data_IF_329018831675
#
_entry.id   IF_329018831675
#
_cell.length_a   1.000
_cell.length_b   1.000
_cell.length_c   1.000
_cell.angle_alpha   90.00
_cell.angle_beta   90.00
_cell.angle_gamma   90.00
#
_symmetry.space_group_name_H-M   'P 1'
#
loop_
_entity.id
_entity.type
_entity.pdbx_description
1 polymer ?
#
# COMPACT_ATOMS: atom_id res chain seq x y z
N UNK A 1 -43.36 -34.34 51.22
CA UNK A 1 -42.33 -34.47 49.85
C UNK A 1 -41.35 -34.19 49.68
N UNK A 2 -40.06 -34.93 50.41
CA UNK A 2 -38.81 -35.50 50.81
C UNK A 2 -38.38 -36.16 50.39
N UNK A 3 -37.53 -36.13 48.88
CA UNK A 3 -37.41 -36.64 47.84
C UNK A 3 -35.80 -36.91 47.23
N UNK A 4 -34.97 -36.27 48.15
CA UNK A 4 -33.59 -35.47 47.72
C UNK A 4 -33.03 -35.57 48.34
N UNK A 5 -32.24 -36.72 49.58
CA UNK A 5 -30.81 -36.32 49.78
C UNK A 5 -29.97 -37.43 50.25
N UNK A 6 -30.04 -38.32 49.01
CA UNK A 6 -29.04 -39.42 49.00
C UNK A 6 -28.78 -40.01 47.89
N UNK A 7 -28.15 -39.07 47.21
CA UNK A 7 -27.35 -39.56 45.70
C UNK A 7 -26.04 -39.62 46.66
N UNK A 8 -25.66 -40.96 46.79
CA UNK A 8 -24.73 -41.55 47.50
C UNK A 8 -23.32 -41.07 46.92
N UNK A 9 -21.94 -40.87 47.35
CA UNK A 9 -20.96 -39.81 47.63
C UNK A 9 -20.23 -40.72 45.80
N UNK A 10 -20.39 -42.08 45.58
CA UNK A 10 -19.99 -42.42 43.97
C UNK A 10 -20.84 -42.18 43.31
N UNK A 11 -22.06 -41.61 43.21
CA UNK A 11 -23.37 -41.72 42.49
C UNK A 11 -22.66 -40.02 41.90
N UNK A 12 -22.54 -39.25 42.66
CA UNK A 12 -21.53 -37.93 42.49
C UNK A 12 -20.34 -37.83 41.36
N UNK A 13 -19.35 -38.55 42.39
CA UNK A 13 -18.44 -38.76 41.59
C UNK A 13 -18.63 -39.32 40.38
N UNK A 14 -19.19 -40.39 40.08
CA UNK A 14 -19.60 -40.74 38.70
C UNK A 14 -20.24 -40.08 37.30
N UNK A 15 -21.37 -39.16 38.15
CA UNK A 15 -21.51 -37.95 37.36
C UNK A 15 -20.69 -36.98 36.52
N UNK A 16 -19.52 -36.89 37.99
CA UNK A 16 -18.48 -35.25 37.65
C UNK A 16 -17.66 -36.31 36.77
N UNK A 17 -17.05 -37.25 36.70
CA UNK A 17 -16.44 -38.08 35.88
C UNK A 17 -16.79 -37.99 34.59
N UNK A 18 -18.34 -38.74 34.14
CA UNK A 18 -19.15 -38.57 32.80
C UNK A 18 -19.18 -36.91 32.34
N UNK A 19 -19.56 -35.89 33.10
CA UNK A 19 -19.00 -34.30 33.18
C UNK A 19 -18.17 -33.91 32.41
N UNK A 20 -17.13 -34.72 33.52
CA UNK A 20 -15.26 -34.68 33.21
C UNK A 20 -14.85 -34.94 31.70
N UNK A 21 -15.49 -35.95 31.51
CA UNK A 21 -15.42 -36.81 30.03
C UNK A 21 -16.01 -35.79 28.83
N UNK A 22 -16.93 -35.38 29.11
CA UNK A 22 -17.49 -34.42 27.83
C UNK A 22 -16.94 -33.46 27.74
N UNK A 23 -16.96 -32.81 29.00
CA UNK A 23 -16.03 -31.15 28.68
C UNK A 23 -14.41 -32.10 28.02
N UNK A 24 -13.51 -33.37 28.56
CA UNK A 24 -12.51 -33.13 27.40
C UNK A 24 -12.87 -33.55 26.17
N UNK A 25 -13.98 -34.13 26.01
CA UNK A 25 -14.36 -34.36 24.57
C UNK A 25 -14.25 -33.30 23.61
N UNK A 26 -15.15 -32.28 24.19
CA UNK A 26 -15.99 -30.89 23.75
C UNK A 26 -14.50 -29.97 23.26
N UNK A 27 -13.31 -29.97 24.44
CA UNK A 27 -12.10 -29.02 24.34
C UNK A 27 -11.30 -29.27 23.74
N UNK A 28 -11.30 -31.46 23.12
CA UNK A 28 -10.44 -31.74 22.17
C UNK A 28 -10.91 -31.45 20.93
N UNK A 29 -12.42 -31.21 20.74
CA UNK A 29 -13.22 -30.87 19.22
C UNK A 29 -12.76 -29.87 18.90
N UNK A 30 -12.52 -28.41 19.95
CA UNK A 30 -12.48 -27.25 19.81
C UNK A 30 -11.32 -26.89 19.03
N UNK A 31 -10.11 -27.62 20.17
CA UNK A 31 -8.70 -27.80 19.38
C UNK A 31 -8.37 -27.73 18.25
N UNK A 32 -9.39 -29.07 17.96
CA UNK A 32 -8.70 -29.62 16.42
C UNK A 32 -9.83 -28.64 15.36
N UNK A 33 -10.68 -28.17 15.91
CA UNK A 33 -11.49 -27.10 14.89
C UNK A 33 -10.73 -25.73 14.54
N UNK A 34 -10.03 -25.05 16.34
CA UNK A 34 -9.03 -24.33 15.94
C UNK A 34 -8.15 -24.42 14.82
N UNK A 35 -7.40 -25.45 15.04
CA UNK A 35 -6.38 -25.92 14.27
C UNK A 35 -6.76 -25.55 12.63
N UNK A 36 -7.86 -26.25 12.39
CA UNK A 36 -8.59 -26.22 10.93
C UNK A 36 -8.89 -25.07 10.54
N UNK A 37 -9.18 -24.06 11.41
CA UNK A 37 -9.61 -22.20 10.74
C UNK A 37 -8.35 -21.87 10.96
N UNK A 38 -7.00 -22.20 11.79
CA UNK A 38 -5.62 -21.66 11.38
C UNK A 38 -5.27 -21.79 9.77
N UNK A 39 -5.42 -23.04 9.63
CA UNK A 39 -4.79 -23.26 8.57
C UNK A 39 -5.88 -22.79 7.39
N UNK A 40 -6.76 -22.74 7.32
CA UNK A 40 -8.14 -21.97 6.57
C UNK A 40 -7.45 -20.51 6.36
N UNK A 41 -7.02 -19.49 7.71
CA UNK A 41 -6.89 -18.21 7.64
C UNK A 41 -6.08 -18.06 7.05
N UNK A 42 -4.79 -19.20 7.12
CA UNK A 42 -3.16 -18.93 6.25
C UNK A 42 -3.41 -19.32 4.61
N UNK A 43 -3.89 -19.96 4.51
CA UNK A 43 -4.32 -20.38 3.16
C UNK A 43 -4.89 -18.91 2.52
N UNK A 44 -5.93 -18.64 2.98
CA UNK A 44 -6.75 -17.14 2.86
C UNK A 44 -5.40 -15.96 2.56
N UNK A 45 -4.85 -16.15 3.32
CA UNK A 45 -3.56 -15.12 3.58
C UNK A 45 -2.51 -15.19 2.39
N UNK A 46 -2.08 -16.44 2.30
CA UNK A 46 -1.13 -16.83 0.85
C UNK A 46 -1.87 -16.36 -0.27
N UNK A 47 -3.24 -16.71 -0.26
CA UNK A 47 -3.73 -15.97 -1.71
C UNK A 47 -3.74 -14.91 -2.00
N UNK A 48 -4.47 -14.21 -0.26
CA UNK A 48 -4.42 -12.71 -0.67
C UNK A 48 -2.85 -12.06 -1.26
N UNK A 49 -1.72 -12.32 -0.42
CA UNK A 49 -0.51 -11.85 -1.09
C UNK A 49 -0.03 -12.32 -2.28
N UNK A 50 -0.28 -13.42 -3.13
CA UNK A 50 -0.14 -13.84 -4.25
C UNK A 50 -1.06 -13.12 -5.50
N UNK A 51 -2.43 -12.54 -4.92
CA UNK A 51 -2.93 -11.46 -5.53
C UNK A 51 -2.49 -10.33 -5.78
N UNK A 52 -1.65 -9.64 -4.34
CA UNK A 52 -1.30 -8.45 -4.31
C UNK A 52 0.26 -8.87 -5.08
N UNK A 53 1.11 -9.25 -5.09
CA UNK A 53 2.32 -9.99 -5.61
C UNK A 53 1.73 -9.47 -7.28
N UNK A 54 0.79 -10.26 -7.85
CA UNK A 54 0.24 -9.66 -9.17
C UNK A 54 -0.35 -8.39 -9.48
N UNK A 55 -0.96 -8.26 -8.74
CA UNK A 55 -1.68 -6.75 -9.07
C UNK A 55 -0.48 -5.83 -8.85
N UNK A 56 0.57 -6.03 -8.31
CA UNK A 56 1.77 -5.03 -8.15
C UNK A 56 2.71 -5.27 -9.62
N UNK A 57 2.74 -6.72 -10.00
CA UNK A 57 3.67 -6.52 -11.38
C UNK A 57 3.04 -6.11 -12.18
N UNK A 58 1.55 -6.36 -12.63
CA UNK A 58 0.64 -5.82 -13.41
C UNK A 58 0.87 -4.55 -13.35
N UNK A 59 0.46 -3.47 -12.12
CA UNK A 59 0.83 -2.19 -12.28
C UNK A 59 2.21 -1.32 -12.57
N UNK A 60 3.17 -2.25 -12.21
CA UNK A 60 4.73 -1.49 -12.92
C UNK A 60 4.50 -1.80 -14.26
N UNK A 61 4.31 -3.74 -15.07
CA UNK A 61 4.06 -3.55 -16.63
C UNK A 61 3.30 -2.06 -16.86
N UNK A 62 1.86 -1.92 -16.35
CA UNK A 62 1.28 -1.09 -16.77
C UNK A 62 1.29 0.00 -17.27
N UNK A 63 2.42 0.58 -15.88
CA UNK A 63 3.27 1.98 -15.87
C UNK A 63 3.99 2.26 -16.69
N UNK A 64 5.16 0.97 -17.09
CA UNK A 64 5.70 1.18 -18.20
C UNK A 64 6.04 1.18 -19.50
N UNK A 65 4.42 0.47 -19.75
CA UNK A 65 3.66 0.78 -21.29
C UNK A 65 3.38 2.13 -21.24
N UNK A 66 2.33 2.71 -20.13
CA UNK A 66 2.42 3.72 -20.45
C UNK A 66 3.38 5.25 -20.74
N UNK A 67 4.24 5.05 -19.59
CA UNK A 67 5.75 5.50 -20.25
C UNK A 67 6.17 5.51 -21.18
N UNK A 68 6.17 4.49 -21.88
CA UNK A 68 6.83 3.87 -23.57
C UNK A 68 6.17 4.94 -24.63
N UNK A 69 4.48 4.97 -24.32
CA UNK A 69 3.59 5.11 -24.98
C UNK A 69 3.88 6.64 -25.40
N UNK A 70 3.86 7.60 -24.10
CA UNK A 70 4.29 9.10 -23.55
C UNK A 70 5.52 9.34 -24.73
N UNK A 71 6.45 8.96 -24.32
CA UNK A 71 7.77 8.95 -25.57
C UNK A 71 7.88 8.76 -26.25
N UNK A 72 7.11 7.67 -26.96
CA UNK A 72 6.86 7.55 -28.47
C UNK A 72 6.02 8.75 -29.04
N UNK A 73 5.06 9.23 -28.34
CA UNK A 73 4.13 10.09 -28.93
C UNK A 73 5.31 11.48 -29.02
N UNK A 74 5.92 11.77 -27.99
CA UNK A 74 6.71 13.02 -27.54
C UNK A 74 7.73 12.77 -28.84
N UNK A 75 8.68 11.86 -29.02
CA UNK A 75 9.76 11.93 -29.93
C UNK A 75 8.88 11.69 -31.61
N UNK A 76 7.45 11.41 -31.70
CA UNK A 76 6.57 11.98 -33.06
C UNK A 76 7.03 12.79 -33.36
N UNK A 77 6.51 14.05 -32.02
CA UNK A 77 6.06 15.26 -32.10
C UNK A 77 7.27 16.26 -32.50
N UNK A 78 8.88 15.52 -31.45
CA UNK A 78 10.33 16.44 -31.75
C UNK A 78 10.34 16.19 -33.32
N UNK A 79 10.08 14.94 -34.04
CA UNK A 79 10.61 14.98 -35.27
C UNK A 79 9.84 16.26 -36.35
N UNK A 80 8.76 16.66 -36.11
CA UNK A 80 8.13 17.62 -36.50
C UNK A 80 8.38 19.17 -35.88
N UNK A 81 9.06 19.05 -34.57
CA UNK A 81 8.98 20.49 -33.73
C UNK A 81 10.36 20.80 -33.55
N UNK A 82 10.78 20.33 -34.73
CA UNK A 82 12.85 20.74 -34.04
C UNK A 82 13.36 22.26 -34.70
N UNK A 83 12.53 23.31 -34.16
CA UNK A 83 12.66 24.49 -33.84
C UNK A 83 12.23 25.32 -32.61
N UNK A 84 11.51 24.79 -32.16
CA UNK A 84 11.21 25.34 -30.30
C UNK A 84 12.22 24.72 -29.61
N UNK A 85 12.85 25.31 -28.28
CA UNK A 85 13.16 24.87 -27.30
C UNK A 85 12.93 23.16 -26.54
N UNK A 86 13.94 22.97 -25.82
CA UNK A 86 13.41 21.38 -25.12
C UNK A 86 12.15 21.94 -24.13
N UNK A 87 11.35 20.65 -24.21
CA UNK A 87 10.06 20.70 -23.49
C UNK A 87 10.21 20.54 -22.04
N UNK A 88 10.00 21.34 -21.44
CA UNK A 88 10.63 21.69 -20.25
C UNK A 88 9.42 20.55 -19.35
N UNK A 89 8.60 20.05 -19.72
CA UNK A 89 8.00 19.27 -18.90
C UNK A 89 8.38 17.92 -18.81
N UNK A 90 8.28 17.62 -20.35
CA UNK A 90 9.52 16.40 -20.59
C UNK A 90 10.67 15.94 -19.64
N UNK A 91 11.53 17.37 -19.43
CA UNK A 91 12.82 16.97 -18.99
C UNK A 91 12.59 16.84 -17.71
N UNK A 92 11.41 17.59 -16.68
CA UNK A 92 10.75 17.32 -15.47
C UNK A 92 10.22 15.53 -15.44
N UNK A 93 9.96 15.08 -16.64
CA UNK A 93 9.47 13.79 -16.22
C UNK A 93 10.47 12.84 -16.07
N UNK A 94 11.71 13.18 -17.14
CA UNK A 94 12.70 12.12 -17.00
C UNK A 94 13.32 12.09 -15.94
N UNK A 95 13.74 13.56 -14.87
CA UNK A 95 14.08 13.72 -13.83
C UNK A 95 13.04 12.84 -12.63
N UNK A 96 12.26 12.81 -13.09
CA UNK A 96 11.10 11.93 -11.77
C UNK A 96 11.16 10.56 -12.07
N UNK A 97 11.28 10.19 -13.79
CA UNK A 97 11.13 8.65 -13.99
C UNK A 97 12.66 8.24 -13.45
N UNK A 98 13.80 8.78 -13.27
CA UNK A 98 14.99 8.21 -13.23
C UNK A 98 15.32 8.36 -11.74
N UNK A 99 14.36 9.08 -10.79
CA UNK A 99 14.71 9.18 -8.95
C UNK A 99 14.53 8.00 -8.77
N UNK A 100 15.45 7.75 -8.12
CA UNK A 100 15.66 6.10 -6.72
C UNK A 100 13.67 6.40 -5.97
N UNK A 101 13.38 7.98 -5.58
CA UNK A 101 12.48 7.97 -4.85
C UNK A 101 10.70 7.94 -5.61
N UNK A 102 10.79 7.60 -6.75
CA UNK A 102 9.96 7.62 -7.37
C UNK A 102 9.35 5.97 -7.76
N UNK A 103 7.95 5.52 -7.17
CA UNK A 103 7.47 3.89 -7.57
C UNK A 103 6.46 4.27 -8.21
N UNK A 104 6.92 4.17 -9.87
CA UNK A 104 5.68 3.91 -11.02
C UNK A 104 4.53 3.01 -10.54
N UNK A 105 5.17 1.77 -10.24
CA UNK A 105 3.91 0.79 -10.30
C UNK A 105 3.03 0.83 -8.73
N UNK A 106 3.58 1.51 -7.72
CA UNK A 106 3.11 1.77 -6.43
C UNK A 106 1.92 3.16 -6.43
N UNK A 107 2.89 4.31 -7.38
CA UNK A 107 1.96 5.67 -7.74
C UNK A 107 0.72 5.41 -8.46
N UNK A 108 0.64 3.99 -9.43
CA UNK A 108 0.04 3.90 -10.59
C UNK A 108 -0.99 3.17 -9.95
N UNK A 109 -1.06 2.28 -8.51
CA UNK A 109 -1.97 1.64 -7.27
C UNK A 109 -2.47 2.54 -6.71
N UNK A 110 -2.03 3.67 -6.07
CA UNK A 110 -2.86 4.46 -5.60
C UNK A 110 -3.77 5.73 -6.46
N UNK A 111 -3.34 6.09 -7.87
CA UNK A 111 -3.95 6.12 -8.14
C UNK A 111 -4.10 6.04 -9.67
N UNK A 112 -5.04 4.68 -9.79
CA UNK A 112 -5.19 3.83 -10.56
C UNK A 112 -6.38 5.03 -11.49
N UNK A 113 -7.14 4.91 -11.00
CA UNK A 113 -8.62 5.69 -11.58
C UNK A 113 -8.17 6.57 -12.85
N UNK A 114 -7.54 7.73 -11.80
CA UNK A 114 -6.64 8.73 -12.79
C UNK A 114 -6.30 8.76 -13.85
N UNK A 115 -5.09 7.59 -13.61
CA UNK A 115 -4.39 7.69 -14.82
C UNK A 115 -4.80 6.41 -15.86
N UNK A 116 -6.01 5.98 -15.52
CA UNK A 116 -6.24 5.13 -16.71
C UNK A 116 -7.41 6.27 -17.11
N UNK A 117 -8.46 6.68 -16.48
CA UNK A 117 -9.11 7.71 -17.44
C UNK A 117 -8.38 8.85 -18.37
N UNK A 118 -7.34 9.07 -18.07
CA UNK A 118 -6.55 10.06 -18.85
C UNK A 118 -5.71 9.99 -19.46
N UNK A 119 -5.06 8.22 -19.51
CA UNK A 119 -3.94 7.85 -20.29
C UNK A 119 -2.54 8.52 -19.96
N UNK A 120 -2.47 8.39 -18.81
CA UNK A 120 -1.25 9.47 -18.61
C UNK A 120 -0.13 7.86 -17.77
N UNK A 121 0.96 8.70 -18.47
CA UNK A 121 1.96 8.04 -17.81
C UNK A 121 2.11 8.51 -16.35
N UNK A 122 2.72 7.89 -15.35
CA UNK A 122 2.33 7.95 -14.05
C UNK A 122 3.22 9.22 -13.82
N UNK A 123 4.60 9.07 -13.99
CA UNK A 123 5.46 9.98 -13.93
C UNK A 123 5.24 11.48 -14.46
N UNK A 124 4.10 11.73 -15.47
CA UNK A 124 3.42 12.82 -15.96
C UNK A 124 2.08 13.15 -15.29
N UNK A 125 1.53 12.12 -14.89
CA UNK A 125 0.59 12.57 -13.80
C UNK A 125 1.14 13.38 -12.79
N UNK A 126 2.17 12.66 -11.93
CA UNK A 126 2.64 13.22 -10.68
C UNK A 126 2.98 14.68 -11.21
N UNK A 127 4.32 14.82 -11.85
CA UNK A 127 4.40 16.01 -12.35
C UNK A 127 3.84 17.37 -12.61
N UNK A 128 2.57 16.70 -13.06
CA UNK A 128 1.17 18.03 -13.52
C UNK A 128 0.40 18.07 -11.79
N UNK A 129 0.64 17.16 -11.16
CA UNK A 129 -0.04 17.39 -9.94
C UNK A 129 0.26 17.42 -9.06
N UNK A 130 1.59 16.98 -8.88
CA UNK A 130 2.31 16.63 -7.45
C UNK A 130 1.86 17.84 -6.29
N UNK A 131 2.14 18.92 -6.74
CA UNK A 131 2.52 20.34 -5.47
C UNK A 131 0.91 20.43 -5.20
N UNK A 132 -0.07 20.69 -6.26
CA UNK A 132 -1.48 21.17 -5.69
C UNK A 132 -2.23 20.34 -4.71
N UNK A 133 -2.13 18.87 -5.17
CA UNK A 133 -2.70 17.70 -4.93
C UNK A 133 -2.02 17.15 -4.04
N UNK A 134 -0.75 17.42 -3.34
CA UNK A 134 0.15 16.93 -2.13
C UNK A 134 0.69 15.35 -2.64
N UNK A 135 0.58 14.71 -4.07
CA UNK A 135 0.47 13.15 -4.64
C UNK A 135 2.05 13.15 -3.86
N UNK A 136 2.32 11.76 -3.33
CA UNK A 136 3.59 11.07 -2.99
C UNK A 136 4.06 10.25 -4.46
N UNK A 137 5.33 10.44 -4.33
CA UNK A 137 5.88 9.54 -5.53
C UNK A 137 6.35 8.77 -5.18
N UNK A 138 6.27 7.91 -4.34
CA UNK A 138 6.64 6.60 -3.61
C UNK A 138 5.93 6.03 -1.99
N UNK A 139 6.09 5.41 -1.65
CA UNK A 139 5.97 5.46 0.08
C UNK A 139 6.92 5.79 0.85
N UNK A 140 8.27 5.86 0.59
CA UNK A 140 9.22 6.45 1.01
C UNK A 140 9.02 8.31 1.27
N UNK A 141 8.76 8.94 0.39
CA UNK A 141 8.60 10.32 0.19
C UNK A 141 7.30 10.78 0.21
N UNK A 142 7.15 11.56 1.33
CA UNK A 142 6.01 12.70 1.58
C UNK A 142 6.29 13.95 0.88
N UNK A 143 5.39 14.59 -0.62
CA UNK A 143 5.50 15.75 -0.81
C UNK A 143 4.65 16.52 0.11
N UNK A 144 3.64 16.52 1.45
CA UNK A 144 3.20 17.10 1.81
C UNK A 144 3.96 17.28 3.28
N UNK A 145 4.54 16.80 3.54
CA UNK A 145 6.10 16.95 4.69
C UNK A 145 6.69 17.50 3.78
N UNK A 146 7.31 17.54 2.99
CA UNK A 146 8.78 18.38 2.01
C UNK A 146 8.03 20.09 1.76
N UNK A 147 6.89 19.88 1.16
CA UNK A 147 6.54 21.55 1.31
C UNK A 147 5.67 22.00 2.00
N UNK A 148 5.66 21.45 3.83
CA UNK A 148 5.79 22.33 4.42
C UNK A 148 7.03 23.22 5.26
N UNK A 149 7.87 22.21 4.45
CA UNK A 149 9.27 22.66 5.03
C UNK A 149 9.83 23.76 4.20
N UNK A 150 9.89 23.64 3.04
CA UNK A 150 10.11 23.95 1.53
C UNK A 150 8.83 24.66 1.28
N UNK A 151 8.84 25.83 2.08
CA UNK A 151 7.79 26.84 1.11
C UNK A 151 7.79 27.52 -0.59
N UNK A 152 8.87 27.58 -0.63
CA UNK A 152 9.64 28.36 -2.10
C UNK A 152 9.57 27.22 -2.77
N UNK A 153 9.26 26.08 -2.66
CA UNK A 153 9.38 24.46 -3.78
C UNK A 153 7.86 24.77 -4.08
N UNK A 154 6.86 25.25 -3.29
CA UNK A 154 5.00 25.19 -3.49
C UNK A 154 5.38 26.05 -5.11
N UNK A 155 5.96 27.71 -4.35
CA UNK A 155 6.09 29.06 -5.26
C UNK A 155 7.28 28.73 -6.69
N UNK A 156 7.95 27.90 -6.69
CA UNK A 156 8.71 27.73 -7.65
C UNK A 156 7.97 26.67 -9.25
N UNK A 157 6.62 26.04 -8.87
CA UNK A 157 6.26 25.16 -9.20
C UNK A 157 6.48 23.87 -9.78
N UNK A 158 7.46 23.82 -9.51
CA UNK A 158 8.45 22.02 -9.63
C UNK A 158 7.85 21.44 -8.35
N UNK A 159 7.82 20.46 -9.17
CA UNK A 159 7.52 19.31 -8.77
C UNK A 159 8.13 19.08 -7.16
N UNK A 160 7.20 18.88 -6.35
CA UNK A 160 8.32 18.46 -4.60
C UNK A 160 9.52 17.56 -5.32
N UNK A 161 9.57 16.37 -5.49
CA UNK A 161 10.68 15.29 -5.65
C UNK A 161 12.12 16.51 -6.29
N UNK A 162 11.39 16.73 -7.98
CA UNK A 162 12.56 17.53 -8.51
C UNK A 162 13.02 18.74 -7.99
N UNK A 163 12.19 18.93 -6.56
CA UNK A 163 13.10 20.12 -6.16
C UNK A 163 14.12 19.60 -5.14
N UNK A 164 13.31 18.95 -4.64
CA UNK A 164 14.15 18.14 -3.23
C UNK A 164 15.33 17.40 -4.11
N UNK A 165 15.43 16.56 -5.41
CA UNK A 165 16.96 16.24 -5.98
C UNK A 165 17.59 17.24 -6.48
N UNK A 166 17.17 18.26 -6.71
CA UNK A 166 18.04 19.63 -7.73
C UNK A 166 18.62 20.24 -6.28
N UNK A 167 18.12 20.41 -5.25
CA UNK A 167 18.36 20.91 -3.82
C UNK A 167 19.04 20.14 -2.71
N UNK A 168 19.25 18.74 -2.95
CA UNK A 168 20.44 17.37 -2.23
C UNK A 168 19.26 17.58 -0.54
N UNK A 169 18.00 17.84 -1.40
CA UNK A 169 16.57 18.24 0.30
C UNK A 169 15.93 16.87 0.72
N UNK A 170 16.50 15.55 0.13
CA UNK A 170 15.43 14.36 0.18
C UNK A 170 14.88 14.05 1.15
N UNK A 171 16.11 14.02 2.77
CA UNK A 171 15.91 13.45 3.86
C UNK A 171 14.75 14.48 4.57
N UNK A 172 14.20 15.51 3.79
CA UNK A 172 13.06 16.40 4.57
C UNK A 172 11.55 15.64 4.43
N UNK A 173 11.74 15.64 3.18
CA UNK A 173 10.39 14.43 2.02
C UNK A 173 10.38 13.06 3.04
N UNK A 174 11.75 12.53 3.18
CA UNK A 174 11.33 10.74 3.58
C UNK A 174 10.82 10.68 4.82
N UNK A 175 9.72 9.78 4.69
CA UNK A 175 9.13 9.15 5.51
C UNK A 175 9.98 7.98 6.50
N UNK A 176 9.78 7.90 7.79
CA UNK A 176 10.74 6.72 8.63
C UNK A 176 9.78 5.93 7.89
N UNK A 177 10.96 4.37 8.16
CA UNK A 177 10.33 3.28 8.26
C UNK A 177 9.34 3.30 9.43
N UNK A 178 8.34 2.92 9.96
CA UNK A 178 7.52 2.99 10.53
C UNK A 178 6.01 3.40 10.84
N UNK A 179 6.07 4.59 9.93
CA UNK A 179 5.03 5.65 10.44
C UNK A 179 3.40 4.95 10.01
N UNK A 180 3.42 3.86 9.51
CA UNK A 180 2.10 3.18 9.31
C UNK A 180 1.76 2.13 10.36
N UNK A 181 2.12 2.06 11.49
CA UNK A 181 1.56 1.35 12.90
C UNK A 181 0.51 2.26 12.95
N UNK A 182 -0.75 2.12 12.62
CA UNK A 182 -1.72 2.69 13.22
C UNK A 182 -2.36 1.19 14.39
N UNK A 183 -1.60 1.70 15.45
CA UNK A 183 -2.05 0.96 16.84
C UNK A 183 -3.17 1.16 17.15
N UNK A 184 -4.08 0.19 16.67
CA UNK A 184 -5.62 0.22 16.96
C UNK A 184 -5.38 -0.20 18.92
N UNK A 185 -4.96 0.99 19.45
CA UNK A 185 -5.24 0.67 20.74
C UNK A 185 -6.69 -0.07 21.54
N UNK A 186 -6.30 -1.23 21.82
CA UNK A 186 -7.46 -1.48 22.99
C UNK A 186 -8.00 -0.46 24.32
N UNK A 187 -9.67 -0.33 24.19
CA UNK A 187 -9.61 0.48 25.25
C UNK A 187 -11.54 0.50 25.05
N UNK A 188 -12.28 -0.48 25.39
CA UNK A 188 -12.22 -1.28 26.94
C UNK A 188 -13.45 -2.07 27.00
#
# INVERSE_FOLDING_TARGET
MSGDVTRSAADRVTELERELQLARREVKWVCTDQEHLTEALQRVRRQRAKLRDQSESLATALAAELSAAYWREQKASHRRVRLRAADPEATLVREVESSPLFDAGWYLRQHQRTIIEHHLAPAVHYVRHANERRLDPSEGFSTDRYLLRHPEARDSGVPALVHALRNGLLEDGLVAPGSLGVEVSAED
#
